data_IF_965964219764
#
_entry.id   IF_965964219764
#
_cell.length_a   1.000
_cell.length_b   1.000
_cell.length_c   1.000
_cell.angle_alpha   90.00
_cell.angle_beta   90.00
_cell.angle_gamma   90.00
#
_symmetry.space_group_name_H-M   'P 1'
#
loop_
_entity.id
_entity.type
_entity.pdbx_description
1 polymer ?
#
# COMPACT_ATOMS: atom_id res chain seq x y z
N UNK A 1 10.84 -4.39 -2.36
CA UNK A 1 10.36 -5.52 -2.00
C UNK A 1 10.01 -6.66 -3.13
N UNK A 2 9.97 -7.65 -3.03
CA UNK A 2 9.91 -8.73 -3.70
C UNK A 2 8.30 -9.09 -3.77
N UNK A 3 7.78 -9.69 -5.25
CA UNK A 3 6.27 -10.11 -5.07
C UNK A 3 5.69 -11.07 -3.76
N UNK A 4 7.01 -12.08 -3.53
CA UNK A 4 6.95 -13.09 -2.72
C UNK A 4 6.29 -11.88 -0.94
N UNK A 5 7.47 -11.25 -1.01
CA UNK A 5 7.32 -10.58 0.55
C UNK A 5 6.50 -9.40 0.62
N UNK A 6 5.99 -9.07 -0.42
CA UNK A 6 4.50 -8.19 -0.66
C UNK A 6 3.62 -8.83 -0.19
N UNK A 7 3.42 -9.98 -0.94
CA UNK A 7 2.32 -11.30 -0.54
C UNK A 7 2.22 -11.12 0.76
N UNK A 8 3.04 -11.76 1.83
CA UNK A 8 3.13 -12.01 2.72
C UNK A 8 2.70 -11.36 3.73
N UNK A 9 3.29 -9.87 3.37
CA UNK A 9 3.68 -8.64 4.21
C UNK A 9 1.74 -8.27 4.37
N UNK A 10 1.49 -8.11 2.82
CA UNK A 10 0.04 -8.10 2.76
C UNK A 10 -0.99 -8.82 3.59
N UNK A 11 -1.01 -10.30 3.40
CA UNK A 11 -1.59 -10.94 3.89
C UNK A 11 -1.58 -10.71 5.57
N UNK A 12 -0.58 -10.03 6.03
CA UNK A 12 -0.44 -10.31 7.88
C UNK A 12 -1.48 -9.25 8.11
N UNK A 13 -1.06 -7.75 7.17
CA UNK A 13 -1.86 -6.86 7.59
C UNK A 13 -3.41 -6.62 6.92
N UNK A 14 -3.84 -7.64 6.80
CA UNK A 14 -4.93 -7.96 6.22
C UNK A 14 -5.63 -8.75 7.68
N UNK A 15 -4.93 -9.27 7.98
CA UNK A 15 -5.20 -10.19 9.11
C UNK A 15 -5.27 -9.24 10.46
N UNK A 16 -4.37 -8.12 10.93
CA UNK A 16 -4.11 -7.13 11.53
C UNK A 16 -5.05 -6.53 11.62
N UNK A 17 -5.85 -6.21 10.15
CA UNK A 17 -7.27 -5.28 9.97
C UNK A 17 -8.33 -6.12 10.35
N UNK A 18 -8.55 -7.33 10.49
CA UNK A 18 -9.63 -8.10 11.16
C UNK A 18 -9.64 -8.01 12.39
N UNK A 19 -8.67 -8.32 13.11
CA UNK A 19 -8.23 -8.07 14.23
C UNK A 19 -9.61 -6.63 15.22
N UNK A 20 -8.56 -5.62 13.91
CA UNK A 20 -9.64 -4.28 14.64
C UNK A 20 -10.37 -3.75 14.43
N UNK A 21 -11.33 -5.03 13.90
CA UNK A 21 -12.57 -4.40 12.66
C UNK A 21 -12.63 -3.70 12.17
N UNK A 22 -11.93 -3.65 11.31
CA UNK A 22 -11.66 -2.51 10.42
C UNK A 22 -11.35 -2.76 9.15
N UNK A 23 -11.82 -1.74 8.26
CA UNK A 23 -11.92 -2.01 6.72
C UNK A 23 -11.06 -0.73 6.31
N UNK A 24 -10.22 -1.22 5.45
CA UNK A 24 -9.29 -0.29 5.09
C UNK A 24 -8.98 -0.15 2.98
N UNK A 25 -8.41 0.78 2.90
CA UNK A 25 -8.19 0.94 1.31
C UNK A 25 -6.95 1.61 0.92
N UNK A 26 -5.99 0.70 1.31
CA UNK A 26 -4.41 1.27 0.84
C UNK A 26 -4.23 1.64 -0.57
N UNK A 27 -3.65 3.12 -0.51
CA UNK A 27 -3.47 3.43 -1.75
C UNK A 27 -2.01 3.42 -2.47
N UNK A 28 -1.51 2.50 -3.30
CA UNK A 28 0.08 1.87 -3.45
C UNK A 28 0.27 2.52 -5.08
N UNK A 29 1.82 2.91 -5.07
CA UNK A 29 2.07 3.08 -7.00
C UNK A 29 1.88 1.58 -7.50
N UNK A 30 1.59 1.79 -8.96
CA UNK A 30 1.74 1.21 -9.67
C UNK A 30 2.64 0.39 -9.99
N UNK A 31 2.94 -0.55 -8.97
CA UNK A 31 4.59 -1.40 -9.36
C UNK A 31 4.46 -3.15 -9.88
N UNK A 32 5.18 -3.18 -10.53
CA UNK A 32 4.92 -5.04 -11.11
C UNK A 32 4.91 -5.88 -9.70
N UNK A 33 6.15 -4.90 -8.73
CA UNK A 33 5.75 -6.48 -7.54
C UNK A 33 4.21 -6.27 -6.42
N UNK A 34 4.07 -5.28 -6.95
CA UNK A 34 2.22 -5.41 -6.02
C UNK A 34 0.93 -5.98 -6.56
N UNK A 35 1.60 -6.53 -8.14
CA UNK A 35 0.34 -7.08 -9.20
C UNK A 35 0.37 -8.76 -8.35
N UNK A 36 -0.11 -8.85 -7.42
CA UNK A 36 -0.21 -10.36 -6.52
C UNK A 36 -1.63 -10.81 -6.65
N UNK A 37 -1.82 -12.38 -6.41
CA UNK A 37 -3.09 -12.55 -6.48
C UNK A 37 -3.39 -13.12 -4.51
N UNK A 38 -4.39 -12.01 -3.96
CA UNK A 38 -4.61 -12.65 -2.36
C UNK A 38 -5.97 -12.88 -2.20
N UNK A 39 -6.36 -13.20 -1.38
CA UNK A 39 -7.65 -13.18 -0.73
C UNK A 39 -7.41 -12.36 0.27
N UNK A 40 -8.30 -11.34 0.33
CA UNK A 40 -8.94 -10.37 1.85
C UNK A 40 -9.66 -9.86 2.40
N UNK A 41 -10.08 -9.88 3.34
CA UNK A 41 -11.33 -9.49 3.76
C UNK A 41 -11.58 -8.25 4.07
N UNK A 42 -10.44 -7.33 4.25
CA UNK A 42 -10.75 -6.30 5.19
C UNK A 42 -9.51 -5.08 4.61
N UNK A 43 -8.93 -5.41 3.36
CA UNK A 43 -7.99 -4.57 3.00
C UNK A 43 -8.49 -4.75 1.42
N UNK A 44 -8.45 -3.76 0.94
CA UNK A 44 -8.77 -3.62 -0.56
C UNK A 44 -7.58 -2.95 -0.81
N UNK A 45 -6.82 -3.18 -1.82
CA UNK A 45 -5.82 -2.29 -2.80
C UNK A 45 -6.25 -1.54 -3.97
N UNK A 46 -6.11 -0.41 -3.99
CA UNK A 46 -6.48 0.99 -5.07
C UNK A 46 -4.83 1.05 -5.37
N UNK A 47 -4.96 1.15 -6.76
CA UNK A 47 -3.63 1.32 -7.68
C UNK A 47 -3.69 3.08 -7.95
N UNK A 48 -2.55 3.32 -8.06
CA UNK A 48 -3.03 5.37 -8.19
C UNK A 48 -2.29 5.03 -10.48
N UNK A 49 -2.56 5.89 -11.28
CA UNK A 49 -2.42 5.85 -12.49
C UNK A 49 -0.84 5.99 -12.39
N UNK A 50 -0.20 5.34 -13.52
CA UNK A 50 1.15 5.50 -14.06
C UNK A 50 0.90 7.23 -14.51
N UNK A 51 2.19 7.40 -14.37
CA UNK A 51 2.23 9.47 -14.66
C UNK A 51 1.63 10.21 -13.39
N UNK A 52 1.17 9.59 -12.32
CA UNK A 52 0.52 10.43 -11.16
C UNK A 52 1.83 11.09 -10.91
N UNK A 53 2.43 12.11 -10.80
CA UNK A 53 3.23 13.37 -10.24
C UNK A 53 3.10 12.95 -8.94
N UNK A 54 4.79 12.39 -8.20
CA UNK A 54 4.71 13.08 -6.79
C UNK A 54 4.23 13.59 -5.73
N UNK A 55 3.02 14.23 -6.37
CA UNK A 55 2.70 15.73 -5.87
C UNK A 55 1.45 15.12 -5.53
N UNK A 56 0.87 13.99 -5.91
CA UNK A 56 -0.67 13.13 -5.86
C UNK A 56 0.20 11.77 -4.74
N UNK A 57 1.40 11.72 -4.51
CA UNK A 57 1.46 10.59 -3.57
C UNK A 57 1.33 11.32 -1.96
N UNK A 58 0.31 10.53 -1.28
CA UNK A 58 0.50 11.01 0.37
C UNK A 58 1.95 10.82 0.40
N UNK A 59 2.25 9.72 0.18
CA UNK A 59 3.76 9.24 0.59
C UNK A 59 4.68 10.18 0.80
N UNK A 60 4.80 10.81 -0.64
CA UNK A 60 5.60 11.37 -1.11
C UNK A 60 6.11 12.91 -0.29
N UNK A 61 4.91 13.84 -0.46
CA UNK A 61 3.91 14.96 0.11
C UNK A 61 4.28 15.06 1.20
N UNK A 62 4.18 14.01 2.39
CA UNK A 62 3.52 14.28 3.69
C UNK A 62 4.80 13.35 4.06
N UNK A 63 5.12 12.45 3.76
CA UNK A 63 5.79 11.30 5.45
C UNK A 63 7.24 11.49 4.73
N UNK A 64 7.66 11.05 3.13
CA UNK A 64 9.13 11.44 2.83
C UNK A 64 9.37 13.01 2.54
N UNK A 65 8.40 13.79 2.57
CA UNK A 65 9.52 15.13 2.65
C UNK A 65 9.83 15.87 3.70
N UNK A 66 8.84 15.38 4.87
CA UNK A 66 9.07 15.61 5.96
C UNK A 66 9.98 14.87 7.14
N UNK A 67 10.64 13.58 6.76
CA UNK A 67 11.40 13.14 6.72
C UNK A 67 13.13 13.47 6.05
N UNK A 68 13.08 14.66 5.30
CA UNK A 68 13.88 14.90 4.74
C UNK A 68 14.15 16.63 5.05
N UNK A 69 13.62 17.22 5.94
CA UNK A 69 13.55 18.16 6.32
C UNK A 69 14.14 18.85 7.81
N UNK A 70 14.99 17.19 8.22
CA UNK A 70 16.55 17.54 8.55
C UNK A 70 17.41 17.14 8.07
#
# INVERSE_FOLDING_TARGET
MTRTLFREWLTDFDKEMVEKRCEVLPFLVNCTAHHINAYLSNVEVLFLPLNTTARLYPLDRGIKVNFKVH
#
